data_IF_676489562267
#
_entry.id   IF_676489562267
#
_cell.length_a   1.000
_cell.length_b   1.000
_cell.length_c   1.000
_cell.angle_alpha   90.00
_cell.angle_beta   90.00
_cell.angle_gamma   90.00
#
_symmetry.space_group_name_H-M   'P 1'
#
loop_
_entity.id
_entity.type
_entity.pdbx_description
1 polymer ?
#
# COMPACT_ATOMS: atom_id res chain seq x y z
N UNK A 1 -16.64 10.25 -3.62
CA UNK A 1 -16.95 8.98 -2.60
C UNK A 1 -15.71 8.77 -2.12
N UNK A 2 -15.67 8.76 -0.51
CA UNK A 2 -14.35 9.08 0.19
C UNK A 2 -13.80 7.82 0.97
N UNK A 3 -13.00 6.93 1.01
CA UNK A 3 -12.43 6.12 1.48
C UNK A 3 -12.11 6.39 3.25
N UNK A 4 -12.84 5.02 3.95
CA UNK A 4 -12.16 5.76 4.90
C UNK A 4 -10.61 4.97 5.68
N UNK A 5 -10.10 3.90 4.73
CA UNK A 5 -9.03 3.91 4.95
C UNK A 5 -8.15 3.69 3.63
N UNK A 6 -6.97 4.33 3.87
CA UNK A 6 -6.13 4.55 2.08
C UNK A 6 -4.57 4.10 2.48
N UNK A 7 -4.46 2.90 1.78
CA UNK A 7 -2.87 2.66 1.96
C UNK A 7 -2.37 2.36 0.52
N UNK A 8 -1.59 3.35 0.60
CA UNK A 8 -0.01 3.20 -0.43
C UNK A 8 0.51 2.54 -0.64
N UNK A 9 1.29 1.61 -1.40
CA UNK A 9 1.77 0.36 -1.86
C UNK A 9 3.52 1.03 -2.25
N UNK A 10 4.39 1.03 -1.65
CA UNK A 10 5.79 1.39 -1.96
C UNK A 10 7.01 0.63 -1.28
N UNK A 11 7.69 0.43 -2.49
CA UNK A 11 9.06 0.29 -1.22
C UNK A 11 9.55 1.25 -0.55
N UNK A 12 9.73 2.49 -0.76
CA UNK A 12 10.09 3.18 0.83
C UNK A 12 9.02 2.84 1.86
N UNK A 13 7.78 2.45 1.59
CA UNK A 13 7.27 2.61 3.13
C UNK A 13 7.83 1.35 4.03
N UNK A 14 6.81 1.82 5.48
CA UNK A 14 7.43 0.83 6.20
C UNK A 14 6.78 -0.76 6.18
N UNK A 15 7.66 -1.37 6.82
CA UNK A 15 7.87 -2.99 6.81
C UNK A 15 6.33 -3.42 6.79
N UNK A 16 5.56 -3.94 5.99
CA UNK A 16 4.39 -4.19 6.47
C UNK A 16 4.37 -5.31 7.33
N UNK A 17 5.52 -6.58 7.34
CA UNK A 17 5.33 -7.02 8.74
C UNK A 17 5.42 -6.70 10.29
N UNK A 18 5.92 -4.98 10.25
CA UNK A 18 6.29 -4.40 11.31
C UNK A 18 4.27 -4.07 11.87
N UNK A 19 3.73 -3.89 11.07
CA UNK A 19 2.15 -2.96 10.61
C UNK A 19 0.95 -4.26 10.80
N UNK A 20 1.14 -5.78 10.66
CA UNK A 20 0.23 -6.28 10.65
C UNK A 20 -0.76 -5.93 11.38
N UNK A 21 -0.65 -6.43 12.38
CA UNK A 21 -1.90 -6.19 13.77
C UNK A 21 -2.77 -5.08 13.76
N UNK A 22 -1.95 -3.39 13.60
CA UNK A 22 -2.73 -2.53 13.73
C UNK A 22 -3.32 -2.06 12.11
N UNK A 23 -2.72 -2.88 10.97
CA UNK A 23 -3.39 -2.91 9.96
C UNK A 23 -4.44 -3.60 9.54
N UNK A 24 -4.59 -5.16 9.98
CA UNK A 24 -5.94 -5.94 10.68
C UNK A 24 -6.88 -5.11 11.14
N UNK A 25 -6.39 -4.42 12.84
CA UNK A 25 -7.36 -3.44 13.29
C UNK A 25 -8.18 -2.24 12.46
N UNK A 26 -7.09 -1.76 11.74
CA UNK A 26 -7.91 -0.60 10.86
C UNK A 26 -9.11 -0.68 9.66
N UNK A 27 -8.42 -1.70 9.25
CA UNK A 27 -9.16 -3.11 8.32
C UNK A 27 -10.20 -3.26 8.69
N UNK A 28 -10.29 -3.63 10.07
CA UNK A 28 -11.75 -4.47 10.22
C UNK A 28 -12.33 -2.98 11.11
N UNK A 29 -12.29 -2.00 10.86
CA UNK A 29 -12.94 -0.96 11.12
C UNK A 29 -13.46 -0.01 10.12
N UNK A 30 -13.12 -0.17 8.87
CA UNK A 30 -13.23 0.39 7.76
C UNK A 30 -14.29 -0.36 7.16
N UNK A 31 -14.98 0.65 6.02
CA UNK A 31 -16.33 -0.19 5.35
C UNK A 31 -15.51 0.02 3.94
N UNK A 32 -14.83 0.78 3.51
CA UNK A 32 -14.52 1.05 2.21
C UNK A 32 -12.98 1.57 2.50
N UNK A 33 -11.88 0.65 1.81
CA UNK A 33 -10.67 0.29 1.70
C UNK A 33 -9.75 0.74 0.30
N UNK A 34 -9.40 1.75 0.36
CA UNK A 34 -8.47 1.99 -0.80
C UNK A 34 -6.85 1.20 -0.32
N UNK A 35 -6.79 0.68 -1.98
CA UNK A 35 -5.32 -0.03 -1.65
C UNK A 35 -4.38 0.51 -3.25
N UNK A 36 -3.70 1.56 -3.11
CA UNK A 36 -3.34 2.11 -4.33
C UNK A 36 -1.86 1.53 -4.62
N UNK A 37 -1.90 1.45 -5.90
CA UNK A 37 -0.57 0.67 -6.70
C UNK A 37 -0.08 1.97 -7.29
N UNK A 38 1.72 1.89 -7.36
CA UNK A 38 2.19 2.52 -8.69
C UNK A 38 2.56 2.05 -10.00
N UNK A 39 2.85 2.48 -10.96
CA UNK A 39 2.49 2.21 -12.39
C UNK A 39 4.10 1.44 -12.36
N UNK A 40 4.45 1.03 -13.70
CA UNK A 40 5.21 0.55 -13.98
C UNK A 40 7.29 0.93 -14.28
N UNK A 41 6.46 2.78 -14.70
CA UNK A 41 7.53 3.58 -14.35
C UNK A 41 7.66 4.65 -13.69
N UNK A 42 6.71 4.38 -12.45
CA UNK A 42 6.27 5.89 -11.47
C UNK A 42 5.98 5.08 -10.21
N UNK A 43 6.17 5.56 -8.93
CA UNK A 43 5.95 5.04 -8.00
C UNK A 43 4.60 6.19 -7.48
N UNK A 44 4.30 5.55 -6.22
CA UNK A 44 3.17 6.68 -5.88
C UNK A 44 3.78 7.71 -5.56
N UNK A 45 5.33 7.98 -5.05
CA UNK A 45 5.37 8.86 -4.63
C UNK A 45 6.48 9.99 -6.07
N UNK A 46 6.41 9.03 -7.01
CA UNK A 46 6.48 10.15 -8.40
C UNK A 46 5.27 10.38 -9.22
N UNK A 47 4.56 10.26 -8.67
CA UNK A 47 3.30 10.40 -9.00
C UNK A 47 2.52 11.45 -8.35
N UNK A 48 2.85 11.13 -6.82
CA UNK A 48 2.58 12.63 -6.17
C UNK A 48 2.79 13.56 -6.45
N UNK A 49 4.20 13.68 -6.23
CA UNK A 49 5.25 14.96 -6.65
C UNK A 49 4.73 15.76 -8.14
N UNK A 50 4.33 14.66 -9.40
CA UNK A 50 4.37 14.89 -10.63
C UNK A 50 2.50 15.92 -10.02
N UNK A 51 1.59 15.45 -9.51
CA UNK A 51 0.32 15.89 -9.17
C UNK A 51 0.33 16.61 -8.23
N UNK A 52 1.17 17.24 -7.20
CA UNK A 52 1.22 18.42 -6.36
C UNK A 52 1.22 18.29 -5.16
N UNK A 53 0.99 16.92 -4.49
CA UNK A 53 0.66 15.97 -3.42
C UNK A 53 1.84 15.58 -2.67
N UNK A 54 1.70 15.33 -1.54
CA UNK A 54 2.50 14.51 -0.72
C UNK A 54 1.92 13.22 -0.50
N UNK A 55 2.76 11.68 -0.39
CA UNK A 55 1.99 10.59 0.13
C UNK A 55 1.55 10.54 1.27
N UNK A 56 2.57 10.63 2.12
CA UNK A 56 2.46 10.50 3.25
C UNK A 56 1.83 11.65 4.12
N UNK A 57 1.25 12.21 3.17
CA UNK A 57 -0.11 13.25 3.68
C UNK A 57 -1.52 13.08 3.59
N UNK A 58 -1.78 12.08 2.23
CA UNK A 58 -2.93 11.72 1.79
C UNK A 58 -3.10 10.27 2.13
N UNK A 59 -2.16 9.63 2.47
CA UNK A 59 -2.73 7.53 2.81
C UNK A 59 -2.03 7.88 4.64
N UNK A 60 -3.41 7.12 5.13
CA UNK A 60 -2.98 7.06 6.14
C UNK A 60 -1.92 5.74 6.38
N UNK A 61 -1.87 4.98 5.61
CA UNK A 61 -0.75 4.02 5.32
C UNK A 61 0.40 4.04 4.10
N UNK A 62 1.81 3.95 4.26
CA UNK A 62 2.08 3.81 3.22
C UNK A 62 3.08 2.39 3.60
N UNK A 63 3.17 1.45 2.90
CA UNK A 63 3.62 0.19 3.13
C UNK A 63 4.91 -0.37 1.81
N UNK A 64 5.25 -0.93 2.63
CA UNK A 64 6.33 -2.30 1.69
C UNK A 64 5.88 -3.34 1.98
N UNK A 65 5.03 -4.26 1.17
CA UNK A 65 4.45 -5.55 0.79
C UNK A 65 5.30 -6.53 1.14
N UNK A 66 6.84 -6.35 -0.26
CA UNK A 66 7.44 -7.15 -0.51
C UNK A 66 8.55 -6.55 0.14
N UNK A 67 9.43 -6.38 1.28
CA UNK A 67 10.88 -5.78 1.96
C UNK A 67 11.73 -6.68 1.71
N UNK A 68 11.33 -8.25 1.11
CA UNK A 68 12.67 -8.87 0.94
C UNK A 68 12.87 -9.13 -0.87
N UNK A 69 12.37 -7.70 -1.50
CA UNK A 69 12.08 -8.64 -3.24
C UNK A 69 12.99 -8.18 -3.59
N UNK A 70 13.78 -9.79 -4.23
CA UNK A 70 14.60 -10.41 -4.99
C UNK A 70 14.87 -9.86 -6.15
N UNK A 71 14.00 -9.06 -6.43
CA UNK A 71 13.96 -8.42 -8.04
C UNK A 71 13.94 -6.89 -7.84
N UNK A 72 14.45 -6.42 -9.14
CA UNK A 72 14.87 -4.54 -8.89
C UNK A 72 13.13 -4.23 -9.06
N UNK A 73 12.61 -4.69 -9.66
CA UNK A 73 10.91 -4.26 -9.61
C UNK A 73 9.97 -5.32 -9.51
N UNK A 74 8.71 -5.47 -9.23
CA UNK A 74 7.74 -6.06 -8.56
C UNK A 74 6.73 -5.15 -9.94
N UNK A 75 5.86 -6.20 -10.52
CA UNK A 75 4.91 -5.58 -11.64
C UNK A 75 3.40 -5.24 -11.26
N UNK A 76 2.88 -4.49 -11.11
CA UNK A 76 1.43 -3.67 -11.07
C UNK A 76 0.40 -4.73 -10.76
N UNK A 77 0.20 -5.98 -11.88
CA UNK A 77 -0.10 -7.32 -11.60
C UNK A 77 0.31 -8.49 -10.14
N UNK A 78 1.64 -8.24 -10.07
CA UNK A 78 2.25 -8.72 -9.19
C UNK A 78 2.00 -8.34 -7.67
N UNK A 79 2.32 -7.18 -7.47
CA UNK A 79 2.00 -6.19 -6.63
C UNK A 79 0.59 -6.31 -5.91
N UNK A 80 -0.42 -6.37 -6.83
CA UNK A 80 -1.95 -6.53 -6.51
C UNK A 80 -2.27 -7.58 -5.64
N UNK A 81 -1.35 -9.00 -6.35
CA UNK A 81 -1.59 -10.22 -5.79
C UNK A 81 -0.96 -10.37 -4.23
N UNK A 82 0.11 -9.86 -3.84
CA UNK A 82 0.77 -9.66 -2.96
C UNK A 82 0.44 -8.86 -1.85
N UNK A 83 -0.45 -8.00 -2.13
CA UNK A 83 -0.90 -6.94 -1.74
C UNK A 83 -2.46 -8.13 -0.89
N UNK A 84 -3.06 -7.82 -1.29
CA UNK A 84 -4.33 -8.52 -1.22
C UNK A 84 -3.65 -9.88 -0.68
N UNK A 85 -3.22 -10.74 -0.72
CA UNK A 85 -2.99 -11.88 -0.19
C UNK A 85 -2.45 -11.96 1.35
N UNK A 86 -1.22 -10.34 1.51
CA UNK A 86 -1.44 -10.23 2.84
C UNK A 86 -2.42 -9.28 3.73
N UNK A 87 -3.45 -8.73 2.91
CA UNK A 87 -4.52 -8.31 3.20
C UNK A 87 -5.72 -9.26 3.87
N UNK A 88 -5.90 -10.31 2.85
CA UNK A 88 -6.59 -11.29 3.20
C UNK A 88 -6.22 -11.88 4.72
N UNK A 89 -5.18 -12.24 5.12
CA UNK A 89 -4.32 -12.95 6.19
C UNK A 89 -4.89 -11.98 7.15
N UNK A 90 -5.03 -10.88 6.89
CA UNK A 90 -5.23 -9.82 8.70
C UNK A 90 -6.84 -9.81 8.40
N UNK A 91 -7.12 -9.63 7.46
CA UNK A 91 -8.85 -9.64 7.14
C UNK A 91 -9.63 -11.29 7.56
N UNK A 92 -9.17 -12.06 7.44
CA UNK A 92 -9.35 -13.21 7.83
C UNK A 92 -8.98 -13.85 9.63
#
# INVERSE_FOLDING_TARGET
EAYDLRIATSRRGADVREALRALGEACGRAERVCVAFGASREGLYEIGERQGFRVDEVFDYVLNFMPLQGVRTIRTEEAVAYALSILSLVLG
#
